data_IF_457757882942
#
_entry.id   IF_457757882942
#
_cell.length_a   1.000
_cell.length_b   1.000
_cell.length_c   1.000
_cell.angle_alpha   90.00
_cell.angle_beta   90.00
_cell.angle_gamma   90.00
#
_symmetry.space_group_name_H-M   'P 1'
#
loop_
_entity.id
_entity.type
_entity.pdbx_description
1 polymer ?
#
# COMPACT_ATOMS: atom_id res chain seq x y z
N UNK A 1 -33.56 -33.88 -30.69
CA UNK A 1 -32.31 -32.56 -30.97
C UNK A 1 -31.31 -32.78 -29.06
N UNK A 2 -30.59 -33.60 -29.06
CA UNK A 2 -30.16 -33.65 -27.93
C UNK A 2 -29.13 -32.35 -27.65
N UNK A 3 -29.36 -30.98 -26.93
CA UNK A 3 -28.62 -30.60 -26.35
C UNK A 3 -27.76 -30.77 -25.22
N UNK A 4 -26.51 -31.15 -25.73
CA UNK A 4 -24.99 -31.40 -25.37
C UNK A 4 -24.56 -29.98 -24.40
N UNK A 5 -24.69 -30.13 -23.15
CA UNK A 5 -24.75 -28.24 -22.65
C UNK A 5 -23.27 -28.27 -22.85
N UNK A 6 -22.39 -27.08 -23.42
CA UNK A 6 -21.35 -26.50 -24.04
C UNK A 6 -20.12 -26.88 -22.33
N UNK A 7 -19.03 -27.94 -22.76
CA UNK A 7 -18.09 -28.01 -21.40
C UNK A 7 -17.85 -26.41 -20.99
N UNK A 8 -17.92 -25.95 -19.75
CA UNK A 8 -18.13 -25.35 -18.83
C UNK A 8 -16.39 -25.34 -18.42
N UNK A 9 -15.82 -24.03 -19.29
CA UNK A 9 -14.59 -23.61 -19.11
C UNK A 9 -13.84 -23.99 -17.59
N UNK A 10 -12.57 -24.33 -17.09
CA UNK A 10 -12.45 -24.87 -15.90
C UNK A 10 -11.79 -23.61 -15.19
N UNK A 11 -12.46 -23.52 -13.82
CA UNK A 11 -12.43 -22.40 -12.97
C UNK A 11 -10.87 -22.08 -12.81
N UNK A 12 -10.97 -20.71 -12.96
CA UNK A 12 -9.40 -19.57 -12.70
C UNK A 12 -9.40 -20.15 -11.55
N UNK A 13 -8.06 -20.77 -11.26
CA UNK A 13 -7.64 -21.22 -9.71
C UNK A 13 -5.98 -20.76 -9.72
N UNK A 14 -5.75 -20.76 -8.53
CA UNK A 14 -3.90 -20.27 -8.45
C UNK A 14 -3.32 -21.45 -9.11
N UNK A 15 -3.56 -22.51 -9.49
CA UNK A 15 -3.08 -23.29 -10.39
C UNK A 15 -3.03 -23.11 -12.04
N UNK A 16 -4.05 -22.36 -12.41
CA UNK A 16 -4.26 -22.33 -13.86
C UNK A 16 -2.59 -22.31 -14.81
N UNK A 17 -2.05 -21.39 -14.11
CA UNK A 17 -0.73 -20.50 -14.97
C UNK A 17 0.57 -21.26 -14.42
N UNK A 18 0.23 -22.04 -13.55
CA UNK A 18 1.65 -23.05 -13.06
C UNK A 18 2.39 -23.98 -13.65
N UNK A 19 4.08 -23.25 -13.97
CA UNK A 19 4.45 -24.12 -14.69
C UNK A 19 5.29 -25.23 -14.57
N UNK A 20 5.10 -26.44 -15.23
CA UNK A 20 5.24 -27.93 -15.39
C UNK A 20 6.59 -28.19 -14.19
N UNK A 21 7.55 -27.20 -14.66
CA UNK A 21 8.56 -26.73 -13.44
C UNK A 21 9.34 -25.73 -12.79
N UNK A 22 9.45 -25.80 -11.59
CA UNK A 22 10.10 -24.30 -11.03
C UNK A 22 11.58 -24.35 -11.42
N UNK A 23 11.91 -23.52 -11.62
CA UNK A 23 13.19 -23.26 -11.45
C UNK A 23 13.88 -23.28 -9.55
N UNK A 24 14.36 -24.45 -9.28
CA UNK A 24 14.39 -24.06 -7.30
C UNK A 24 15.31 -23.04 -7.20
N UNK A 25 15.73 -21.69 -7.89
CA UNK A 25 16.84 -20.60 -7.42
C UNK A 25 16.06 -19.62 -7.73
N UNK A 26 15.03 -19.43 -6.94
CA UNK A 26 14.36 -18.29 -6.92
C UNK A 26 14.85 -17.53 -6.15
N UNK A 27 15.28 -16.45 -6.47
CA UNK A 27 15.98 -15.17 -5.93
C UNK A 27 15.61 -14.43 -4.66
N UNK A 28 16.70 -14.41 -3.81
CA UNK A 28 16.26 -13.79 -2.62
C UNK A 28 15.71 -12.02 -3.07
N UNK A 29 14.93 -11.68 -2.04
CA UNK A 29 15.13 -9.83 -2.22
C UNK A 29 15.23 -9.77 -0.81
N UNK A 30 15.33 -8.15 -0.78
CA UNK A 30 15.72 -8.19 0.69
C UNK A 30 14.94 -8.23 1.83
N UNK A 31 15.40 -8.27 3.18
CA UNK A 31 14.18 -9.24 3.95
C UNK A 31 13.57 -7.49 4.66
N UNK A 32 11.91 -7.83 4.38
CA UNK A 32 11.09 -7.09 5.17
C UNK A 32 11.37 -6.76 6.46
N UNK A 33 11.93 -5.48 7.27
CA UNK A 33 12.17 -4.93 8.05
C UNK A 33 11.13 -4.57 8.85
N UNK A 34 10.10 -4.07 8.26
CA UNK A 34 8.97 -3.47 9.07
C UNK A 34 7.77 -3.00 7.58
N UNK A 35 7.08 -1.84 8.06
CA UNK A 35 6.14 -0.94 7.78
C UNK A 35 6.61 -0.53 6.55
N UNK A 36 7.58 0.38 6.84
CA UNK A 36 7.81 1.68 5.67
C UNK A 36 8.99 1.44 4.76
N UNK A 37 8.85 -0.35 4.58
CA UNK A 37 9.77 -0.82 3.57
C UNK A 37 8.72 -1.83 2.82
N UNK A 38 7.30 -1.91 3.02
CA UNK A 38 6.63 -2.98 2.91
C UNK A 38 6.09 -2.97 1.01
N UNK A 39 5.79 -1.82 0.42
CA UNK A 39 5.36 -1.54 -0.65
C UNK A 39 6.46 -1.83 -1.70
N UNK A 40 7.94 -1.71 -1.16
CA UNK A 40 8.86 -1.71 -1.95
C UNK A 40 9.47 -2.88 -1.54
N UNK A 41 8.89 -3.79 -0.65
CA UNK A 41 9.35 -5.09 -0.42
C UNK A 41 8.33 -6.33 -1.18
N UNK A 42 6.75 -6.14 -0.60
CA UNK A 42 5.49 -6.49 -1.76
C UNK A 42 5.90 -6.52 -3.32
N UNK A 43 6.40 -4.87 -3.57
CA UNK A 43 6.71 -4.87 -5.57
C UNK A 43 8.06 -5.86 -5.62
N UNK A 44 8.78 -5.97 -4.90
CA UNK A 44 10.03 -7.07 -5.20
C UNK A 44 9.22 -8.61 -5.24
N UNK A 45 8.62 -9.25 -4.22
CA UNK A 45 7.98 -9.90 -3.81
C UNK A 45 7.44 -10.71 -5.26
N UNK A 46 6.14 -9.70 -5.64
CA UNK A 46 5.22 -10.19 -6.73
C UNK A 46 6.22 -10.00 -8.44
N UNK A 47 7.39 -9.48 -8.27
CA UNK A 47 7.74 -9.35 -9.39
C UNK A 47 8.95 -10.39 -9.56
N UNK A 48 9.15 -10.77 -8.62
CA UNK A 48 9.87 -11.87 -8.85
C UNK A 48 9.52 -13.35 -8.38
N UNK A 49 8.15 -13.45 -7.98
CA UNK A 49 7.25 -14.64 -8.26
C UNK A 49 6.68 -14.99 -9.51
N UNK A 50 6.08 -13.58 -10.00
CA UNK A 50 5.98 -13.96 -11.55
C UNK A 50 6.92 -13.96 -12.68
N UNK A 51 8.10 -13.49 -12.39
CA UNK A 51 9.02 -14.04 -13.31
C UNK A 51 9.13 -15.53 -13.30
N UNK A 52 8.25 -16.70 -11.96
CA UNK A 52 8.97 -17.82 -12.03
C UNK A 52 6.86 -18.23 -12.71
N UNK A 53 6.06 -17.65 -12.55
CA UNK A 53 4.48 -17.75 -13.04
C UNK A 53 4.06 -18.56 -11.72
N UNK A 54 4.52 -17.70 -11.00
CA UNK A 54 3.90 -18.12 -8.67
C UNK A 54 3.20 -17.20 -7.81
N UNK A 55 3.34 -15.98 -8.75
CA UNK A 55 2.45 -14.67 -8.06
C UNK A 55 1.08 -15.35 -7.71
N UNK A 56 0.36 -16.16 -8.57
CA UNK A 56 -0.75 -16.92 -8.03
C UNK A 56 -0.96 -17.38 -6.64
N UNK A 57 -0.06 -17.46 -6.33
CA UNK A 57 0.19 -18.78 -5.27
C UNK A 57 0.14 -17.52 -3.82
N UNK A 58 0.66 -16.60 -3.93
CA UNK A 58 0.43 -15.55 -2.58
C UNK A 58 -0.97 -14.87 -2.70
N UNK A 59 -1.90 -14.72 -3.66
CA UNK A 59 -2.83 -13.82 -3.40
C UNK A 59 -4.00 -14.93 -3.40
N UNK A 60 -4.62 -14.50 -2.52
CA UNK A 60 -5.88 -14.96 -1.96
C UNK A 60 -7.12 -15.07 -2.28
N UNK A 61 -7.20 -13.59 -3.25
CA UNK A 61 -8.41 -13.61 -3.76
C UNK A 61 -8.72 -14.15 -4.66
N UNK A 62 -6.87 -15.75 -5.64
CA UNK A 62 -8.09 -16.33 -6.42
C UNK A 62 -8.13 -17.66 -5.49
N UNK A 63 -9.18 -18.56 -5.73
CA UNK A 63 -9.21 -19.57 -5.04
C UNK A 63 -8.20 -21.01 -5.54
N UNK A 64 -7.82 -21.37 -4.65
CA UNK A 64 -6.70 -22.60 -4.46
C UNK A 64 -7.81 -23.81 -5.47
N UNK A 65 -6.80 -24.24 -6.39
CA UNK A 65 -7.33 -25.76 -6.84
C UNK A 65 -8.11 -26.60 -5.89
N UNK A 66 -9.53 -27.79 -6.18
CA UNK A 66 -9.98 -28.55 -4.97
C UNK A 66 -9.16 -29.74 -6.04
N UNK A 67 -9.12 -30.85 -4.68
CA UNK A 67 -7.48 -31.86 -4.78
C UNK A 67 -8.02 -33.13 -5.84
N UNK A 68 -9.49 -32.60 -6.46
CA UNK A 68 -9.58 -33.39 -7.41
C UNK A 68 -9.03 -32.55 -9.13
N UNK A 69 -8.68 -31.74 -8.70
CA UNK A 69 -7.80 -30.48 -9.65
C UNK A 69 -6.46 -31.68 -10.22
N UNK A 70 -6.53 -31.69 -11.80
CA UNK A 70 -5.26 -32.62 -12.04
C UNK A 70 -4.01 -31.98 -11.47
N UNK A 71 -3.39 -30.60 -11.45
CA UNK A 71 -2.63 -29.82 -10.66
C UNK A 71 -2.61 -29.78 -9.46
N UNK A 72 -3.56 -29.80 -8.88
CA UNK A 72 -3.34 -30.20 -7.42
C UNK A 72 -2.42 -30.59 -6.30
N UNK A 73 -1.51 -31.33 -7.16
CA UNK A 73 -0.24 -31.91 -6.31
C UNK A 73 0.90 -30.92 -6.32
N UNK A 74 0.65 -30.50 -7.68
CA UNK A 74 1.49 -29.45 -8.19
C UNK A 74 1.31 -28.31 -7.42
N UNK A 75 0.17 -27.48 -7.36
CA UNK A 75 0.42 -26.41 -6.80
C UNK A 75 0.29 -26.47 -5.11
N UNK A 76 0.23 -27.32 -4.52
CA UNK A 76 0.46 -27.98 -3.02
C UNK A 76 2.04 -28.13 -2.91
N UNK A 77 2.69 -28.87 -3.61
CA UNK A 77 4.27 -28.46 -3.77
C UNK A 77 4.82 -26.79 -3.81
N UNK A 78 4.48 -26.17 -5.07
CA UNK A 78 4.86 -25.31 -5.07
C UNK A 78 4.46 -24.43 -4.07
N UNK A 79 3.46 -24.47 -3.52
CA UNK A 79 2.14 -23.04 -2.43
C UNK A 79 3.55 -23.40 -1.40
N UNK A 80 3.95 -24.80 -0.69
CA UNK A 80 5.03 -24.79 0.20
C UNK A 80 6.19 -24.48 0.45
N UNK A 81 6.70 -24.37 -1.37
CA UNK A 81 7.83 -24.07 -1.43
C UNK A 81 8.31 -22.36 -1.32
N UNK A 82 6.99 -21.79 -2.47
CA UNK A 82 6.60 -20.70 -2.01
C UNK A 82 6.55 -19.85 -0.67
N UNK A 83 6.01 -20.95 0.61
CA UNK A 83 5.58 -20.22 2.17
C UNK A 83 7.40 -20.68 2.42
N UNK A 84 7.77 -21.29 2.15
CA UNK A 84 9.51 -21.41 2.74
C UNK A 84 10.19 -20.69 2.68
N UNK A 85 10.38 -20.22 0.99
CA UNK A 85 11.10 -19.00 0.51
C UNK A 85 10.41 -17.58 1.19
N UNK A 86 9.17 -17.42 1.22
CA UNK A 86 8.80 -15.84 1.84
C UNK A 86 9.50 -16.39 3.57
N UNK A 87 9.25 -16.85 4.08
CA UNK A 87 10.60 -17.06 5.54
C UNK A 87 11.32 -16.36 5.44
N UNK A 88 12.03 -17.35 4.24
CA UNK A 88 13.73 -16.37 4.05
C UNK A 88 13.66 -14.58 4.00
N UNK A 89 12.46 -14.74 3.04
CA UNK A 89 12.65 -13.04 2.69
C UNK A 89 12.20 -11.98 3.84
N UNK A 90 12.17 -12.56 5.53
CA UNK A 90 11.36 -11.65 6.48
C UNK A 90 12.84 -11.45 7.34
N UNK A 91 12.93 -10.12 8.19
CA UNK A 91 14.24 -10.21 9.00
C UNK A 91 13.60 -10.77 10.37
N UNK A 92 14.60 -11.27 11.21
CA UNK A 92 14.61 -11.71 12.67
C UNK A 92 13.03 -11.31 13.37
N UNK A 93 13.11 -10.02 13.50
CA UNK A 93 11.96 -10.00 14.58
C UNK A 93 10.63 -10.36 13.54
N UNK A 94 10.20 -9.59 12.29
CA UNK A 94 8.66 -10.58 11.50
C UNK A 94 8.76 -12.12 11.86
N UNK A 95 10.00 -13.34 11.40
CA UNK A 95 9.86 -14.52 12.01
C UNK A 95 9.78 -14.58 13.58
N UNK A 96 9.80 -14.08 14.35
CA UNK A 96 9.79 -14.26 15.94
C UNK A 96 8.21 -13.80 15.99
N UNK A 97 7.81 -12.60 15.36
CA UNK A 97 6.25 -12.44 15.24
C UNK A 97 5.53 -12.93 14.75
N UNK A 98 5.45 -13.68 13.94
CA UNK A 98 5.40 -14.64 13.34
C UNK A 98 4.59 -16.16 14.17
N UNK A 99 5.59 -16.36 14.85
CA UNK A 99 6.20 -17.71 15.75
C UNK A 99 4.84 -17.06 16.92
N UNK A 100 5.06 -16.23 17.72
CA UNK A 100 4.15 -15.79 18.45
C UNK A 100 2.73 -15.78 18.23
N UNK A 101 2.45 -15.94 16.86
CA UNK A 101 0.80 -15.87 16.57
C UNK A 101 0.03 -16.93 16.50
N UNK A 102 0.98 -18.39 16.68
CA UNK A 102 0.11 -19.45 16.94
C UNK A 102 -0.29 -20.07 15.98
N UNK A 103 -0.58 -19.67 14.79
CA UNK A 103 -1.21 -20.04 13.51
C UNK A 103 -0.86 -20.64 12.85
N UNK A 104 -1.54 -22.05 12.69
CA UNK A 104 -0.90 -23.33 11.48
C UNK A 104 -1.41 -22.21 10.50
N UNK A 105 -0.10 -22.17 9.56
CA UNK A 105 -0.26 -22.02 8.12
C UNK A 105 0.27 -22.82 7.28
N UNK A 106 -0.42 -23.35 6.27
CA UNK A 106 -0.39 -24.42 5.52
C UNK A 106 0.41 -23.72 3.93
N UNK A 107 -0.43 -22.72 3.82
CA UNK A 107 0.43 -22.36 2.17
C UNK A 107 0.86 -20.69 1.84
N UNK A 108 1.19 -20.73 1.33
CA UNK A 108 1.58 -19.27 0.61
C UNK A 108 1.28 -17.89 0.30
N UNK A 109 -0.60 -18.20 0.48
CA UNK A 109 -1.15 -17.23 0.50
C UNK A 109 -1.50 -16.92 1.71
N UNK A 110 -1.69 -17.64 3.04
CA UNK A 110 -1.99 -17.64 4.26
C UNK A 110 -1.17 -16.92 4.68
N UNK A 111 0.07 -17.58 4.34
CA UNK A 111 1.66 -16.67 4.83
C UNK A 111 1.74 -15.50 4.66
N UNK A 112 1.33 -14.49 3.29
CA UNK A 112 1.42 -13.22 2.60
C UNK A 112 0.23 -12.74 3.55
N UNK A 113 -1.09 -13.29 3.66
CA UNK A 113 -1.89 -12.83 4.60
C UNK A 113 -1.86 -12.61 5.96
N UNK A 114 -0.51 -12.83 6.24
CA UNK A 114 -0.40 -13.27 8.00
C UNK A 114 0.92 -11.62 7.57
N UNK A 115 1.76 -11.93 6.86
CA UNK A 115 2.60 -11.27 7.08
C UNK A 115 2.25 -9.90 6.93
N UNK A 116 1.06 -9.45 6.11
CA UNK A 116 0.52 -8.29 5.48
C UNK A 116 -0.61 -7.80 7.18
N UNK A 117 -0.81 -9.12 7.89
CA UNK A 117 -1.89 -8.58 8.85
C UNK A 117 -0.20 -8.15 10.06
N UNK A 118 0.82 -8.38 10.18
CA UNK A 118 1.72 -8.34 11.14
C UNK A 118 2.31 -7.22 10.58
N UNK A 119 2.82 -6.51 9.29
CA UNK A 119 3.29 -5.56 9.33
C UNK A 119 2.04 -4.11 9.08
N UNK A 120 0.83 -4.44 9.05
CA UNK A 120 -0.18 -3.63 8.60
C UNK A 120 -0.92 -3.52 9.96
N UNK A 121 -0.56 -4.33 10.80
CA UNK A 121 -1.41 -3.98 12.17
C UNK A 121 -3.15 -4.54 11.66
N UNK A 122 -3.66 -3.70 13.37
CA UNK A 122 -4.89 -3.49 13.65
C UNK A 122 -5.56 -2.21 12.93
N UNK A 123 -6.18 -2.57 11.58
CA UNK A 123 -7.49 -1.86 10.85
C UNK A 123 -7.47 -0.30 11.52
N UNK A 124 -8.61 -0.84 12.95
CA UNK A 124 -8.21 0.32 13.79
C UNK A 124 -7.41 1.63 14.28
N UNK A 125 -5.90 0.57 14.33
CA UNK A 125 -4.80 1.59 14.75
C UNK A 125 -4.54 2.25 13.47
N UNK A 126 -4.45 1.24 12.60
CA UNK A 126 -4.12 1.82 11.05
C UNK A 126 -4.78 3.02 10.84
N UNK A 127 -6.30 3.41 11.18
CA UNK A 127 -7.26 4.49 10.60
C UNK A 127 -6.75 5.41 11.97
N UNK A 128 -6.61 5.08 13.03
CA UNK A 128 -6.08 6.09 14.39
C UNK A 128 -5.25 6.43 13.84
N UNK A 129 -3.92 5.75 13.31
CA UNK A 129 -2.34 6.59 13.09
C UNK A 129 -2.82 7.80 12.26
N UNK A 130 -3.69 7.21 10.92
CA UNK A 130 -3.59 8.19 9.65
C UNK A 130 -4.29 9.60 10.54
N UNK A 131 -5.84 9.32 11.14
CA UNK A 131 -6.41 10.36 11.50
C UNK A 131 -6.19 11.17 12.74
N UNK A 132 -4.85 10.99 13.32
CA UNK A 132 -4.24 11.42 14.08
C UNK A 132 -3.01 12.58 13.63
N UNK A 133 -2.68 11.87 12.44
CA UNK A 133 -1.33 12.25 12.18
C UNK A 133 -1.41 14.17 12.12
N UNK A 134 0.12 14.50 12.84
CA UNK A 134 0.09 15.82 12.81
C UNK A 134 1.36 16.52 12.21
N UNK A 135 1.37 17.76 11.69
CA UNK A 135 2.24 18.22 10.85
C UNK A 135 3.48 18.80 11.43
N UNK A 136 3.70 18.92 12.97
CA UNK A 136 4.58 18.92 14.00
C UNK A 136 5.64 18.08 14.12
N UNK A 137 4.93 16.64 13.38
CA UNK A 137 6.06 15.62 13.72
C UNK A 137 6.32 15.39 12.54
N UNK A 138 6.92 16.04 11.55
CA UNK A 138 7.68 15.89 10.17
C UNK A 138 8.41 16.90 10.22
N UNK A 139 9.32 17.07 9.58
CA UNK A 139 10.68 18.22 9.36
C UNK A 139 9.51 19.23 8.22
N UNK A 140 9.22 18.75 6.94
CA UNK A 140 8.75 19.32 6.08
C UNK A 140 7.49 19.14 5.90
N UNK A 141 6.72 19.88 4.85
CA UNK A 141 5.40 19.85 4.04
C UNK A 141 5.33 18.57 3.43
N UNK A 142 6.52 18.47 2.58
CA UNK A 142 6.47 17.29 1.62
C UNK A 142 6.78 15.85 2.70
N UNK A 143 7.23 15.70 3.67
CA UNK A 143 7.58 14.80 4.14
C UNK A 143 6.13 14.80 5.09
N UNK A 144 5.27 15.52 5.93
CA UNK A 144 4.26 15.01 5.94
C UNK A 144 3.08 14.93 4.69
N UNK A 145 3.25 15.15 4.10
CA UNK A 145 2.64 14.60 2.88
C UNK A 145 2.25 13.16 1.95
N UNK A 146 3.80 12.71 2.10
CA UNK A 146 4.41 11.43 2.04
C UNK A 146 4.01 10.55 3.05
N UNK A 147 3.91 11.11 4.27
CA UNK A 147 3.77 10.59 5.32
C UNK A 147 1.90 10.36 5.29
N UNK A 148 1.04 11.29 4.81
CA UNK A 148 -0.32 11.20 5.19
C UNK A 148 -0.68 10.44 3.84
N UNK A 149 -0.17 10.25 2.84
CA UNK A 149 -0.37 9.35 1.79
C UNK A 149 -0.19 7.76 1.88
N UNK A 150 0.66 7.40 2.81
CA UNK A 150 1.30 6.11 2.90
C UNK A 150 0.09 5.91 4.34
N UNK A 151 -0.06 6.81 5.30
CA UNK A 151 -1.42 6.53 6.35
C UNK A 151 -2.22 6.37 5.69
N UNK A 152 -2.86 6.91 5.11
CA UNK A 152 -4.14 6.87 4.42
C UNK A 152 -4.54 5.58 3.08
N UNK A 153 -3.40 5.76 2.23
CA UNK A 153 -3.07 3.97 1.21
C UNK A 153 -3.15 3.03 2.28
N UNK A 154 -2.36 2.96 3.71
CA UNK A 154 -2.51 2.16 4.61
C UNK A 154 -3.76 1.44 5.21
N UNK A 155 -4.52 2.66 6.10
CA UNK A 155 -5.50 2.71 6.65
C UNK A 155 -6.61 1.37 5.80
N UNK A 156 -6.65 2.15 4.41
CA UNK A 156 -7.35 1.99 2.98
C UNK A 156 -7.33 0.26 2.82
N UNK A 157 -6.13 -0.50 2.82
CA UNK A 157 -5.81 -1.36 2.46
C UNK A 157 -6.15 -2.76 3.27
N UNK A 158 -6.07 -2.12 4.65
CA UNK A 158 -6.60 -2.90 6.24
C UNK A 158 -8.20 -2.41 6.51
N UNK A 159 -9.12 -1.56 6.04
CA UNK A 159 -10.04 -1.09 5.76
C UNK A 159 -10.74 0.26 5.37
N UNK A 160 -11.17 0.30 4.10
CA UNK A 160 -11.42 1.18 3.48
C UNK A 160 -12.34 2.43 3.88
N UNK A 161 -12.01 3.19 4.89
CA UNK A 161 -12.77 3.82 5.87
C UNK A 161 -12.21 5.23 5.48
N UNK A 162 -10.97 5.32 4.93
CA UNK A 162 -10.95 6.81 4.72
C UNK A 162 -11.03 7.29 3.63
N UNK A 163 -12.03 8.23 3.61
CA UNK A 163 -12.53 8.82 2.32
C UNK A 163 -10.99 9.73 1.69
N UNK A 164 -11.47 10.12 -0.30
CA UNK A 164 -10.63 11.30 -0.23
C UNK A 164 -10.50 12.61 0.50
N UNK A 165 -11.63 13.07 0.48
CA UNK A 165 -12.14 13.98 0.94
C UNK A 165 -11.87 14.60 2.44
N UNK A 166 -12.12 12.85 3.17
CA UNK A 166 -11.55 13.20 4.36
C UNK A 166 -9.83 12.92 4.95
N UNK A 167 -9.64 12.81 4.59
CA UNK A 167 -7.86 12.49 3.98
C UNK A 167 -7.36 14.10 3.43
N UNK A 168 -7.83 14.74 2.40
CA UNK A 168 -8.42 16.36 2.39
C UNK A 168 -8.41 17.70 3.66
N UNK A 169 -9.36 16.87 4.88
CA UNK A 169 -9.90 17.89 5.49
C UNK A 169 -8.61 17.32 6.65
N UNK A 170 -7.93 16.21 6.39
CA UNK A 170 -6.93 16.45 7.41
C UNK A 170 -5.51 17.42 7.01
N UNK A 171 -4.76 17.27 5.46
CA UNK A 171 -4.36 17.80 5.07
C UNK A 171 -4.55 19.45 5.28
N UNK A 172 -5.88 20.27 4.83
CA UNK A 172 -6.24 21.28 4.73
C UNK A 172 -6.08 21.50 6.60
N UNK A 173 -6.42 21.05 7.39
CA UNK A 173 -6.17 21.44 9.20
C UNK A 173 -4.86 21.16 9.77
N UNK A 174 -3.55 20.46 8.88
CA UNK A 174 -2.61 20.29 9.33
C UNK A 174 -1.89 21.64 8.86
N UNK A 175 -1.93 21.53 7.90
CA UNK A 175 -0.79 22.92 6.68
C UNK A 175 -1.62 23.99 6.94
N UNK A 176 -2.46 24.38 7.43
CA UNK A 176 -3.57 25.85 7.37
C UNK A 176 -2.63 27.31 7.52
N UNK A 177 -1.92 26.76 8.50
CA UNK A 177 -0.97 28.09 9.00
C UNK A 177 0.17 28.42 8.49
N UNK A 178 0.42 27.54 7.24
CA UNK A 178 1.92 27.04 6.80
C UNK A 178 1.24 27.89 4.84
N UNK A 179 0.44 27.36 4.55
CA UNK A 179 -0.63 27.90 3.65
C UNK A 179 -1.95 28.13 2.93
N UNK A 180 -2.32 29.25 4.05
CA UNK A 180 -3.49 29.45 4.35
C UNK A 180 -4.26 30.42 3.18
N UNK A 181 -3.51 30.73 2.12
CA UNK A 181 -4.17 31.28 1.29
C UNK A 181 -4.68 30.32 0.23
N UNK A 182 -3.65 29.47 0.24
CA UNK A 182 -4.19 28.04 -0.58
C UNK A 182 -5.63 27.52 0.32
N UNK A 183 -5.31 26.91 0.94
CA UNK A 183 -6.19 26.63 2.09
C UNK A 183 -7.54 27.32 2.06
N UNK A 184 -7.68 28.56 2.05
CA UNK A 184 -8.91 29.39 2.19
C UNK A 184 -9.50 29.16 0.76
N UNK A 185 -9.01 29.51 0.12
CA UNK A 185 -9.59 29.75 -1.64
C UNK A 185 -10.24 28.06 -1.88
N UNK A 186 -9.63 27.09 -1.90
CA UNK A 186 -9.49 25.74 -2.07
C UNK A 186 -10.92 25.42 -1.47
N UNK A 187 -11.13 26.02 0.06
CA UNK A 187 -12.79 25.35 0.59
C UNK A 187 -13.00 26.62 0.27
N UNK A 188 -13.54 27.63 -0.43
CA UNK A 188 -14.30 28.53 -1.09
C UNK A 188 -14.75 28.20 -2.45
N UNK A 189 -14.01 27.11 -2.99
CA UNK A 189 -13.77 26.65 -4.47
C UNK A 189 -14.92 25.81 -4.35
N UNK A 190 -14.81 24.49 -3.48
CA UNK A 190 -15.05 22.80 -3.35
C UNK A 190 -16.89 22.88 -2.99
N UNK A 191 -17.64 22.14 -3.30
CA UNK A 191 -18.99 22.09 -2.96
C UNK A 191 -19.18 20.95 -2.70
N UNK A 192 -20.24 20.85 -1.83
CA UNK A 192 -20.42 19.99 -0.88
C UNK A 192 -20.79 18.22 -2.13
N UNK A 193 -20.90 18.45 -3.03
CA UNK A 193 -20.70 17.39 -4.39
C UNK A 193 -19.83 17.09 -4.73
N UNK A 194 -18.92 18.21 -4.90
CA UNK A 194 -17.22 17.49 -5.70
C UNK A 194 -16.56 16.91 -4.45
N UNK A 195 -16.88 17.11 -2.97
CA UNK A 195 -16.38 16.44 -1.71
C UNK A 195 -16.86 14.82 -1.85
N UNK A 196 -18.17 14.62 -1.62
CA UNK A 196 -18.51 13.47 -2.17
C UNK A 196 -18.21 12.71 -3.10
N UNK A 197 -17.91 13.25 -4.53
CA UNK A 197 -17.37 12.63 -5.64
C UNK A 197 -15.76 12.83 -5.97
N UNK A 198 -14.92 12.93 -4.55
CA UNK A 198 -13.57 13.45 -4.58
C UNK A 198 -13.15 11.68 -4.76
N UNK A 199 -11.83 11.89 -6.29
CA UNK A 199 -11.41 10.74 -6.30
C UNK A 199 -10.08 10.73 -5.60
N UNK A 200 -9.10 9.62 -5.62
CA UNK A 200 -7.92 9.82 -4.92
C UNK A 200 -6.71 10.82 -6.08
N UNK A 201 -7.05 10.49 -7.33
CA UNK A 201 -6.41 11.31 -7.66
C UNK A 201 -6.43 12.84 -7.89
N UNK A 202 -7.29 13.23 -7.35
CA UNK A 202 -8.07 14.40 -7.26
C UNK A 202 -7.29 14.68 -5.74
N UNK A 203 -6.99 13.81 -4.97
CA UNK A 203 -6.57 14.41 -3.57
C UNK A 203 -5.22 14.20 -3.53
N UNK A 204 -4.30 13.21 -4.36
CA UNK A 204 -3.06 13.54 -4.72
C UNK A 204 -2.54 14.71 -5.24
N UNK A 205 -3.49 15.05 -6.74
CA UNK A 205 -3.56 16.13 -7.23
C UNK A 205 -2.86 17.40 -6.04
N UNK A 206 -4.33 17.71 -5.58
CA UNK A 206 -3.98 18.57 -3.87
C UNK A 206 -3.18 18.12 -3.47
N UNK A 207 -2.75 17.44 -3.20
CA UNK A 207 -1.63 17.68 -2.38
C UNK A 207 0.09 18.01 -2.90
N UNK A 208 0.00 17.89 -4.33
CA UNK A 208 1.08 18.49 -4.79
C UNK A 208 1.04 19.66 -5.14
N UNK A 209 0.11 20.40 -4.86
CA UNK A 209 -0.20 21.57 -5.19
C UNK A 209 -0.22 22.32 -4.01
N UNK A 210 0.18 21.68 -3.05
CA UNK A 210 0.10 22.43 -1.68
C UNK A 210 1.77 22.56 -1.60
N UNK A 211 2.45 21.47 -1.27
CA UNK A 211 3.61 21.45 -1.98
C UNK A 211 4.49 22.49 -2.57
N UNK A 212 3.69 22.78 -3.80
CA UNK A 212 4.16 23.32 -4.98
C UNK A 212 4.18 24.93 -4.30
N UNK A 213 2.81 25.51 -3.60
CA UNK A 213 2.72 26.67 -2.99
C UNK A 213 2.99 26.83 -1.95
N UNK A 214 3.73 26.12 -0.69
CA UNK A 214 4.65 26.02 -0.09
C UNK A 214 6.21 26.27 -0.48
N UNK A 215 6.91 25.96 -1.58
CA UNK A 215 7.98 25.78 -2.16
C UNK A 215 7.93 27.65 -2.20
N UNK A 216 7.11 27.85 -3.06
CA UNK A 216 6.73 29.43 -3.51
C UNK A 216 7.16 30.34 -2.33
N UNK A 217 6.44 30.32 -1.67
CA UNK A 217 6.40 31.49 -0.27
C UNK A 217 7.45 31.29 0.61
N UNK A 218 8.02 30.52 0.58
CA UNK A 218 9.22 30.36 1.31
C UNK A 218 10.65 30.96 0.09
N UNK A 219 10.52 30.90 -0.87
CA UNK A 219 11.55 31.41 -2.08
C UNK A 219 11.08 33.11 -1.61
N UNK A 220 9.85 33.23 -1.56
CA UNK A 220 9.29 34.59 -1.82
C UNK A 220 10.02 35.62 -0.74
N UNK A 221 10.14 35.17 0.40
CA UNK A 221 10.49 35.23 2.25
C UNK A 221 11.73 35.89 1.93
N UNK A 222 12.82 35.18 1.15
CA UNK A 222 14.53 35.39 1.41
C UNK A 222 14.62 36.26 0.55
N UNK A 223 14.05 36.58 -0.16
CA UNK A 223 14.02 38.10 -1.56
C UNK A 223 14.61 39.11 -1.42
N UNK A 224 13.27 38.95 -0.21
CA UNK A 224 13.01 40.90 0.69
C UNK A 224 14.28 41.32 1.46
N UNK A 225 15.21 41.10 1.45
CA UNK A 225 15.80 41.67 2.61
C UNK A 225 17.44 42.27 1.75
N UNK A 226 17.33 43.23 1.00
CA UNK A 226 18.00 43.94 0.69
C UNK A 226 18.09 45.44 0.14
N UNK A 227 17.51 46.49 0.31
CA UNK A 227 17.58 48.08 0.02
C UNK A 227 17.11 48.55 1.54
N UNK A 228 18.60 48.93 2.04
CA UNK A 228 18.57 49.75 2.79
C UNK A 228 19.80 51.29 2.06
N UNK A 229 18.68 51.96 1.59
CA UNK A 229 19.01 53.46 1.46
C UNK A 229 20.72 53.83 1.48
N UNK A 230 20.99 54.22 1.35
CA UNK A 230 22.28 55.37 1.58
C UNK A 230 21.73 56.61 0.79
N UNK A 231 21.04 57.70 1.25
CA UNK A 231 20.75 58.89 0.93
C UNK A 231 21.58 59.46 2.41
N UNK A 232 22.35 60.81 2.41
CA UNK A 232 22.35 61.82 3.13
C UNK A 232 22.86 61.96 4.59
#
# INVERSE_FOLDING_TARGET
>A
MSDTPEPESPPHTQATKLPRKVDSNIKPVEPLKGFADYDIWLFKVEATLQQHNLDALIDSTIPRPTPEDPKYEQWYKYSKLVKAWLAYQLAIPMIRAIICTRRRIEFADDYMNLIEQLVLGDPKLAWSKAANMTRSEYENIDHFIVGLKMHVRYSNRVDKRIKPAFAMDILFHEVKDEVKGYVDNMKARLTAKDRDNMTWDTFFQICEEVSAFAYENQTEGAGGGSEKSNDD
#
